data_IF_114226693725
#
_entry.id   IF_114226693725
#
_cell.length_a   1.000
_cell.length_b   1.000
_cell.length_c   1.000
_cell.angle_alpha   90.00
_cell.angle_beta   90.00
_cell.angle_gamma   90.00
#
_symmetry.space_group_name_H-M   'P 1'
#
loop_
_entity.id
_entity.type
_entity.pdbx_description
1 polymer ?
#
# COMPACT_ATOMS: atom_id res chain seq x y z
N UNK A 1 2.85 -17.70 0.87
CA UNK A 1 3.52 -17.01 -0.09
C UNK A 1 4.54 -15.93 -0.27
N UNK A 2 5.05 -15.60 -1.01
CA UNK A 2 6.00 -14.61 -1.52
C UNK A 2 5.31 -13.25 -1.72
N UNK A 3 5.38 -12.20 -1.36
CA UNK A 3 4.39 -11.07 -1.25
C UNK A 3 5.15 -9.71 -1.44
N UNK A 4 5.37 -9.44 -2.90
CA UNK A 4 6.09 -8.15 -3.25
C UNK A 4 5.33 -7.22 -2.87
N UNK A 5 5.77 -6.10 -2.05
CA UNK A 5 5.07 -5.07 -1.31
C UNK A 5 5.86 -3.69 -1.48
N UNK A 6 5.58 -2.45 -1.82
CA UNK A 6 6.28 -1.35 -1.47
C UNK A 6 6.45 -0.96 -0.13
N UNK A 7 7.05 0.24 0.71
CA UNK A 7 7.09 0.29 1.66
C UNK A 7 6.38 1.88 1.60
N UNK A 8 5.52 2.23 1.44
CA UNK A 8 4.59 3.48 1.29
C UNK A 8 3.91 3.85 2.57
N UNK A 9 3.10 3.75 3.21
CA UNK A 9 2.16 3.90 4.13
C UNK A 9 2.51 3.37 5.26
N UNK A 10 3.62 3.78 6.06
CA UNK A 10 4.33 3.42 7.49
C UNK A 10 3.31 2.14 8.30
N UNK A 11 2.08 3.12 8.56
CA UNK A 11 1.53 2.28 9.95
C UNK A 11 0.56 1.14 9.02
N UNK A 12 0.09 1.48 7.45
CA UNK A 12 -0.40 0.25 6.91
C UNK A 12 0.45 -0.93 6.55
N UNK A 13 1.64 -0.57 5.88
CA UNK A 13 2.82 -1.79 6.10
C UNK A 13 2.77 -1.94 7.18
N UNK A 14 3.02 -1.52 7.97
CA UNK A 14 3.78 -2.25 9.63
C UNK A 14 2.62 -3.39 10.01
N UNK A 15 1.43 -3.21 9.78
CA UNK A 15 0.16 -4.19 10.49
C UNK A 15 0.15 -4.99 8.84
N UNK A 16 0.64 -4.45 7.84
CA UNK A 16 0.15 -5.69 6.57
C UNK A 16 1.03 -6.98 6.84
N UNK A 17 3.12 -6.48 7.45
CA UNK A 17 3.92 -7.49 7.17
C UNK A 17 3.66 -8.44 8.42
N UNK A 18 2.71 -7.93 9.72
CA UNK A 18 2.90 -9.32 10.55
C UNK A 18 1.88 -10.45 10.15
N UNK A 19 1.25 -10.45 8.76
CA UNK A 19 0.46 -11.87 8.22
C UNK A 19 1.83 -12.56 8.27
N UNK A 20 1.24 -14.06 7.73
CA UNK A 20 1.84 -15.26 7.86
C UNK A 20 2.70 -15.87 6.75
N UNK A 21 3.18 -14.48 5.77
CA UNK A 21 3.68 -14.25 4.24
C UNK A 21 5.09 -13.97 4.53
N UNK A 22 5.96 -14.19 3.72
CA UNK A 22 7.26 -13.64 3.13
C UNK A 22 6.96 -12.17 2.74
N UNK A 23 7.31 -11.24 3.34
CA UNK A 23 7.06 -9.65 2.44
C UNK A 23 8.51 -9.55 2.33
N UNK A 24 8.80 -9.27 0.53
CA UNK A 24 9.68 -8.51 -0.26
C UNK A 24 9.54 -7.42 -0.38
N UNK A 25 10.39 -6.44 -0.12
CA UNK A 25 10.42 -4.85 0.21
C UNK A 25 11.59 -4.23 -0.40
N UNK A 26 10.79 -3.66 -1.25
CA UNK A 26 12.66 -3.21 -2.25
C UNK A 26 13.08 -2.10 -1.42
N UNK A 27 14.12 -2.17 -1.67
CA UNK A 27 15.71 -1.74 -1.00
C UNK A 27 16.25 -0.94 -1.99
N UNK A 28 16.47 0.57 -2.49
CA UNK A 28 17.06 0.62 -3.05
C UNK A 28 18.50 1.32 -2.11
N UNK A 29 19.52 1.52 -3.12
CA UNK A 29 21.03 2.23 -2.47
C UNK A 29 20.81 3.25 -1.47
N UNK A 30 20.09 4.54 -2.09
CA UNK A 30 19.48 5.65 -1.64
C UNK A 30 18.09 5.62 -0.99
N UNK A 31 17.73 4.30 -0.77
CA UNK A 31 16.28 4.21 0.22
C UNK A 31 15.39 5.36 -0.66
N UNK A 32 15.18 5.72 -1.61
CA UNK A 32 14.70 6.98 -1.93
C UNK A 32 13.05 6.10 -1.85
N UNK A 33 11.81 7.25 -3.23
CA UNK A 33 10.26 6.58 -2.68
C UNK A 33 10.11 5.43 -3.11
N UNK A 34 10.68 4.68 -4.08
CA UNK A 34 10.57 3.50 -4.73
C UNK A 34 11.06 2.43 -3.96
N UNK A 35 12.21 2.62 -3.31
CA UNK A 35 13.15 1.85 -2.39
C UNK A 35 13.28 1.98 -1.17
N UNK A 36 12.45 2.13 -0.26
CA UNK A 36 12.86 2.60 0.58
C UNK A 36 12.93 1.23 2.35
N UNK A 37 12.56 0.29 1.47
CA UNK A 37 13.17 -1.04 2.05
C UNK A 37 12.44 -0.78 3.88
N UNK A 38 12.73 -2.02 4.80
CA UNK A 38 11.91 -2.06 5.92
C UNK A 38 12.20 -0.93 6.77
N UNK A 39 10.78 -0.51 7.66
CA UNK A 39 10.50 0.68 8.35
C UNK A 39 11.91 0.71 9.47
N UNK A 40 12.52 1.89 9.83
CA UNK A 40 13.57 1.92 10.40
C UNK A 40 13.12 2.05 12.13
N UNK A 41 11.90 2.61 12.13
CA UNK A 41 11.38 3.53 13.53
C UNK A 41 10.37 2.17 13.91
N UNK A 42 9.72 1.32 12.84
CA UNK A 42 8.81 0.12 13.90
C UNK A 42 9.27 -1.11 13.59
N UNK A 43 9.09 -2.07 14.77
CA UNK A 43 9.93 -3.47 14.75
C UNK A 43 8.82 -4.43 13.51
N UNK A 44 9.52 -4.31 12.59
CA UNK A 44 8.94 -5.32 11.46
C UNK A 44 9.58 -6.73 11.58
N UNK A 45 8.96 -8.36 11.32
CA UNK A 45 9.52 -9.28 11.47
C UNK A 45 10.17 -9.71 10.78
N UNK A 46 11.01 -10.59 10.83
CA UNK A 46 11.96 -11.20 9.88
C UNK A 46 11.74 -11.58 8.50
N UNK A 47 10.22 -11.98 8.41
CA UNK A 47 9.91 -12.56 7.39
C UNK A 47 9.41 -11.05 5.95
N UNK A 48 9.58 -10.17 6.85
CA UNK A 48 9.52 -8.82 5.98
C UNK A 48 11.18 -8.65 5.74
N UNK A 49 11.64 -8.99 4.17
CA UNK A 49 12.87 -9.07 3.59
C UNK A 49 12.98 -7.94 2.90
N UNK A 50 14.27 -7.37 2.87
CA UNK A 50 14.85 -6.67 1.88
C UNK A 50 14.62 -6.61 0.44
N UNK A 51 14.74 -6.68 -0.69
CA UNK A 51 15.07 -7.11 -1.66
C UNK A 51 15.88 -5.88 -2.52
N UNK A 52 16.94 -6.16 -3.33
CA UNK A 52 17.38 -5.20 -4.26
C UNK A 52 16.57 -5.27 -5.41
N UNK A 53 16.46 -4.27 -6.28
CA UNK A 53 15.73 -4.44 -7.54
C UNK A 53 16.32 -5.64 -8.10
N UNK A 54 17.45 -5.55 -8.82
CA UNK A 54 18.18 -6.53 -9.32
C UNK A 54 17.87 -8.12 -8.89
N UNK A 55 17.91 -8.11 -8.11
CA UNK A 55 17.42 -9.75 -7.74
C UNK A 55 16.37 -9.79 -8.07
N UNK A 56 15.22 -9.09 -7.72
CA UNK A 56 13.68 -9.54 -8.03
C UNK A 56 13.58 -10.50 -9.44
N UNK A 57 14.50 -10.22 -10.25
CA UNK A 57 14.03 -10.97 -11.61
C UNK A 57 14.42 -12.13 -11.20
N UNK A 58 14.77 -12.45 -10.35
CA UNK A 58 15.55 -13.92 -10.25
C UNK A 58 14.52 -14.47 -8.86
N UNK A 59 13.56 -13.95 -8.49
CA UNK A 59 13.12 -14.17 -7.15
C UNK A 59 11.46 -14.52 -7.69
N UNK A 60 11.32 -15.58 -6.35
CA UNK A 60 9.99 -15.96 -6.82
C UNK A 60 9.12 -15.14 -6.09
N UNK A 61 7.77 -14.53 -6.94
CA UNK A 61 6.91 -13.67 -6.23
C UNK A 61 5.81 -14.43 -6.62
N UNK A 62 5.00 -14.75 -5.68
CA UNK A 62 2.98 -15.44 -5.61
C UNK A 62 2.35 -14.43 -6.23
N UNK A 63 2.28 -12.64 -5.33
CA UNK A 63 1.34 -11.83 -5.62
C UNK A 63 2.05 -10.27 -5.23
N UNK A 64 2.02 -9.53 -5.93
CA UNK A 64 2.55 -8.26 -6.22
C UNK A 64 1.28 -7.28 -5.76
N UNK A 65 1.71 -6.39 -4.37
CA UNK A 65 0.75 -5.48 -3.80
C UNK A 65 1.12 -3.90 -4.11
N UNK A 66 0.32 -3.35 -5.06
CA UNK A 66 0.36 -1.80 -6.00
C UNK A 66 -0.32 -1.14 -4.85
N UNK A 67 0.20 0.22 -4.51
CA UNK A 67 -0.17 0.93 -3.93
C UNK A 67 -0.07 2.10 -4.43
N UNK A 68 1.01 2.35 -5.23
CA UNK A 68 1.13 3.78 -6.65
C UNK A 68 1.09 3.25 -7.95
N UNK A 69 -0.03 4.26 -8.62
CA UNK A 69 0.24 3.76 -10.07
C UNK A 69 1.59 3.28 -11.00
N UNK A 70 2.88 4.09 -10.75
CA UNK A 70 3.82 3.71 -11.17
C UNK A 70 4.56 2.30 -10.76
N UNK A 71 4.45 1.78 -10.03
CA UNK A 71 4.51 0.25 -9.60
C UNK A 71 4.32 -0.72 -10.09
N UNK A 72 3.46 -0.29 -11.42
CA UNK A 72 3.02 -1.26 -12.62
C UNK A 72 4.19 -1.43 -13.82
N UNK A 73 4.71 0.02 -13.54
CA UNK A 73 6.04 0.07 -14.65
C UNK A 73 7.30 -1.03 -13.91
N UNK A 74 7.43 -0.47 -12.53
CA UNK A 74 8.41 -0.56 -11.41
C UNK A 74 8.29 -2.46 -11.65
N UNK A 75 7.17 -2.96 -11.28
CA UNK A 75 7.34 -4.74 -11.34
C UNK A 75 7.58 -5.03 -12.49
N UNK A 76 7.37 -4.78 -13.59
CA UNK A 76 8.00 -5.12 -15.05
C UNK A 76 9.53 -4.70 -15.20
N UNK A 77 9.76 -3.68 -15.03
CA UNK A 77 11.44 -3.19 -14.58
C UNK A 77 11.97 -4.44 -14.22
N UNK A 78 11.52 -4.71 -12.96
CA UNK A 78 12.29 -4.97 -12.18
C UNK A 78 12.18 -6.34 -11.90
N UNK A 79 11.06 -6.86 -11.80
CA UNK A 79 10.82 -8.79 -12.17
C UNK A 79 11.10 -9.46 -13.38
N UNK A 80 10.59 -8.08 -14.14
CA UNK A 80 10.20 -8.95 -15.73
C UNK A 80 9.15 -9.37 -15.94
N UNK A 81 7.88 -9.20 -15.71
CA UNK A 81 6.72 -9.88 -15.67
C UNK A 81 5.76 -9.03 -14.79
N UNK A 82 4.77 -8.73 -16.10
CA UNK A 82 3.52 -7.71 -15.88
C UNK A 82 2.62 -8.18 -15.08
N UNK A 83 2.90 -7.29 -14.27
CA UNK A 83 1.16 -7.51 -12.95
C UNK A 83 -0.07 -7.23 -13.54
N UNK A 84 -0.81 -8.85 -12.66
CA UNK A 84 -2.30 -8.95 -13.61
C UNK A 84 -1.97 -10.57 -14.40
N UNK A 85 -0.93 -9.99 -15.29
CA UNK A 85 -1.16 -11.21 -16.62
C UNK A 85 0.07 -12.19 -16.06
N UNK A 86 1.14 -11.97 -15.95
CA UNK A 86 2.41 -13.19 -15.41
C UNK A 86 2.81 -13.42 -14.28
N UNK A 87 2.49 -12.32 -13.35
CA UNK A 87 2.15 -12.53 -11.95
C UNK A 87 1.33 -11.79 -11.34
N UNK A 88 0.01 -12.59 -10.23
CA UNK A 88 -1.04 -12.12 -9.67
C UNK A 88 -0.37 -10.79 -9.26
N UNK A 89 -2.11 -9.73 -8.88
CA UNK A 89 -1.58 -8.50 -8.56
C UNK A 89 -2.39 -7.89 -8.29
N UNK A 90 -2.70 -6.97 -7.25
CA UNK A 90 -3.61 -6.04 -6.74
C UNK A 90 -3.25 -4.86 -6.63
N UNK A 91 -4.47 -4.13 -6.58
CA UNK A 91 -4.01 -2.20 -6.45
C UNK A 91 -4.65 -1.88 -4.98
N UNK A 92 -3.99 -1.49 -4.09
CA UNK A 92 -4.69 -1.04 -2.79
C UNK A 92 -4.51 0.58 -3.13
N UNK A 93 -5.79 0.80 -2.91
CA UNK A 93 -6.25 2.44 -2.82
C UNK A 93 -6.58 2.99 -1.62
N UNK A 94 -5.61 3.74 -1.20
CA UNK A 94 -5.48 4.13 0.11
C UNK A 94 -6.28 5.79 0.01
N UNK A 95 -5.90 6.81 -0.86
CA UNK A 95 -6.39 7.53 -1.15
C UNK A 95 -8.02 7.77 -2.06
N UNK A 96 -8.50 8.78 -1.87
CA UNK A 96 -9.79 9.19 -2.58
C UNK A 96 -9.60 9.97 -3.71
N UNK A 97 -10.19 10.45 -4.79
CA UNK A 97 -9.60 11.05 -6.14
C UNK A 97 -8.85 12.63 -5.68
N UNK A 98 -8.05 13.20 -6.15
CA UNK A 98 -7.82 14.34 -5.71
C UNK A 98 -8.04 14.75 -7.59
N UNK A 99 -8.56 16.42 -6.65
CA UNK A 99 -9.24 17.23 -8.32
C UNK A 99 -10.97 17.32 -8.01
N UNK A 100 -11.76 18.22 -9.33
CA UNK A 100 -12.94 18.74 -9.26
C UNK A 100 -13.62 17.04 -8.99
N UNK A 101 -14.91 17.28 -8.28
CA UNK A 101 -15.80 15.95 -8.94
C UNK A 101 -16.06 14.60 -9.68
N UNK A 102 -15.83 15.66 -11.13
CA UNK A 102 -16.49 14.89 -11.97
C UNK A 102 -14.54 14.08 -12.32
N UNK A 103 -13.40 14.56 -11.51
CA UNK A 103 -11.99 14.11 -12.29
C UNK A 103 -11.90 12.53 -11.37
N UNK A 104 -12.35 11.42 -11.31
CA UNK A 104 -12.75 10.35 -10.52
C UNK A 104 -11.98 9.05 -11.13
N UNK A 105 -12.14 8.86 -11.96
CA UNK A 105 -11.44 8.10 -12.81
C UNK A 105 -10.11 7.23 -11.96
N UNK A 106 -9.51 6.33 -11.91
CA UNK A 106 -8.51 5.49 -11.18
C UNK A 106 -7.68 4.89 -12.84
N UNK A 107 -6.55 5.34 -11.86
CA UNK A 107 -5.57 5.22 -13.33
C UNK A 107 -5.55 3.92 -13.51
N UNK A 108 -5.74 2.66 -12.90
CA UNK A 108 -6.42 1.33 -13.35
C UNK A 108 -7.94 0.91 -13.84
N UNK A 109 -8.61 1.88 -13.86
CA UNK A 109 -9.94 1.78 -14.26
C UNK A 109 -10.46 0.89 -15.69
N UNK A 110 -9.02 0.57 -16.34
CA UNK A 110 -9.33 -0.32 -17.29
C UNK A 110 -9.02 -1.45 -17.00
N UNK A 111 -8.02 -2.00 -16.17
CA UNK A 111 -7.38 -3.22 -16.03
C UNK A 111 -8.61 -4.30 -15.67
N UNK A 112 -8.58 -5.21 -15.97
CA UNK A 112 -9.92 -6.04 -15.60
C UNK A 112 -9.06 -7.18 -15.24
N UNK A 113 -7.82 -7.32 -14.97
CA UNK A 113 -6.98 -8.20 -14.33
C UNK A 113 -5.92 -7.87 -13.49
N UNK A 114 -6.52 -6.77 -12.92
CA UNK A 114 -5.56 -6.11 -11.47
C UNK A 114 -6.95 -5.40 -10.60
N UNK A 115 -7.79 -6.32 -9.49
CA UNK A 115 -8.36 -5.98 -8.71
C UNK A 115 -7.98 -4.45 -8.04
N UNK A 116 -9.04 -3.87 -7.52
CA UNK A 116 -8.71 -2.75 -7.19
C UNK A 116 -9.30 -3.18 -5.65
N UNK A 117 -8.46 -2.55 -4.76
CA UNK A 117 -8.80 -3.11 -3.01
C UNK A 117 -8.79 -1.37 -2.64
N UNK A 118 -10.25 -1.31 -1.88
CA UNK A 118 -9.97 0.02 -1.22
C UNK A 118 -10.23 -0.35 0.19
N UNK A 119 -9.36 0.60 1.13
CA UNK A 119 -9.09 0.43 2.16
C UNK A 119 -10.48 0.86 3.64
N UNK A 120 -11.57 1.58 2.27
CA UNK A 120 -12.58 2.16 3.07
C UNK A 120 -13.65 2.10 2.20
N UNK A 121 -14.94 1.84 2.28
CA UNK A 121 -16.08 2.04 1.80
C UNK A 121 -16.22 3.74 1.11
N UNK A 122 -15.87 4.50 2.13
CA UNK A 122 -15.68 5.90 1.64
C UNK A 122 -15.04 6.16 0.45
N UNK A 123 -13.97 5.32 0.18
CA UNK A 123 -12.65 5.43 -0.87
C UNK A 123 -13.39 5.03 -1.98
N UNK A 124 -14.60 3.69 -2.05
CA UNK A 124 -14.90 2.90 -3.22
C UNK A 124 -16.11 3.81 -3.82
N UNK A 125 -16.72 4.75 -3.15
CA UNK A 125 -17.67 5.63 -3.73
C UNK A 125 -16.90 6.74 -4.40
N UNK A 126 -15.68 6.96 -4.26
CA UNK A 126 -15.50 8.50 -5.49
C UNK A 126 -14.68 7.96 -6.44
N UNK A 127 -14.42 6.66 -6.12
CA UNK A 127 -13.61 6.42 -7.46
C UNK A 127 -14.38 5.68 -8.89
N UNK A 128 -14.10 6.09 -9.85
CA UNK A 128 -15.07 5.28 -10.99
C UNK A 128 -13.68 4.56 -11.25
N UNK A 129 -13.95 3.17 -11.21
CA UNK A 129 -13.15 1.92 -11.34
C UNK A 129 -12.86 0.93 -13.06
N UNK A 130 -14.39 1.51 -13.28
CA UNK A 130 -14.38 1.15 -14.66
C UNK A 130 -14.49 -0.36 -14.43
N UNK A 131 -14.09 -0.58 -15.80
CA UNK A 131 -13.90 -2.40 -15.46
C UNK A 131 -12.94 -3.19 -14.68
N UNK A 132 -12.66 -2.27 -13.56
CA UNK A 132 -11.61 -2.99 -12.62
C UNK A 132 -12.24 -3.71 -11.52
N UNK A 133 -12.52 -4.83 -11.24
CA UNK A 133 -12.59 -5.76 -10.11
C UNK A 133 -12.47 -4.58 -9.16
N UNK A 134 -13.53 -4.39 -7.77
CA UNK A 134 -13.41 -3.89 -6.41
C UNK A 134 -13.45 -4.32 -5.73
N UNK A 135 -13.58 -4.72 -4.61
CA UNK A 135 -13.42 -4.62 -3.07
C UNK A 135 -13.06 -4.10 -2.04
N UNK A 136 -13.58 -3.85 -0.74
CA UNK A 136 -13.26 -2.99 0.28
C UNK A 136 -12.65 -4.07 1.13
N UNK A 137 -11.55 -4.14 1.41
CA UNK A 137 -10.85 -4.39 3.02
C UNK A 137 -10.55 -2.82 3.74
N UNK A 138 -11.14 -3.32 5.01
CA UNK A 138 -10.32 -2.45 6.08
C UNK A 138 -9.38 -2.81 6.68
N UNK A 139 -8.33 -2.34 6.84
CA UNK A 139 -6.88 -2.61 7.35
C UNK A 139 -6.95 -2.73 8.72
N UNK A 140 -6.55 -3.21 9.56
CA UNK A 140 -6.65 -3.80 11.12
C UNK A 140 -5.03 -2.91 11.64
N UNK A 141 -5.06 -2.77 12.96
CA UNK A 141 -3.85 -2.79 13.47
C UNK A 141 -3.69 -3.75 14.56
N UNK A 142 -2.31 -3.96 14.93
CA UNK A 142 -2.29 -4.59 16.09
C UNK A 142 -2.97 -4.10 17.32
N UNK A 143 -3.93 -4.43 18.10
CA UNK A 143 -4.54 -3.94 19.09
C UNK A 143 -3.05 -3.40 20.37
N UNK A 144 -2.61 -2.67 20.88
CA UNK A 144 -1.84 -2.58 21.88
C UNK A 144 -2.37 -2.59 23.41
N UNK A 145 -3.70 -3.13 23.31
CA UNK A 145 -4.28 -3.59 24.34
C UNK A 145 -5.10 -1.83 25.00
N UNK A 146 -5.06 -2.30 26.42
CA UNK A 146 -5.75 -1.13 27.12
C UNK A 146 -4.65 -0.07 27.45
N UNK A 147 -4.54 0.91 27.28
CA UNK A 147 -3.63 2.05 26.94
C UNK A 147 -3.97 3.77 27.83
N UNK A 148 -5.68 3.41 27.83
CA UNK A 148 -6.23 4.72 28.77
C UNK A 148 -5.53 4.66 29.83
N UNK A 149 -5.10 5.64 30.92
CA UNK A 149 -4.64 5.97 32.25
C UNK A 149 -5.78 7.34 32.66
N UNK A 150 -6.39 7.67 32.12
CA UNK A 150 -7.20 8.67 32.73
C UNK A 150 -6.47 9.95 33.55
N UNK A 151 -5.18 10.07 33.19
CA UNK A 151 -4.67 11.01 34.12
C UNK A 151 -4.56 12.21 33.30
N UNK A 152 -4.59 12.29 32.17
CA UNK A 152 -5.10 13.68 31.47
C UNK A 152 -6.61 14.40 31.16
N UNK A 153 -6.82 15.67 31.85
CA UNK A 153 -8.31 15.63 31.54
C UNK A 153 -7.88 16.27 30.32
N UNK A 154 -7.68 15.76 28.97
CA UNK A 154 -7.38 16.19 27.82
C UNK A 154 -8.36 14.99 26.89
N UNK A 155 -8.28 15.87 25.41
CA UNK A 155 -8.77 15.72 24.34
C UNK A 155 -7.64 15.17 23.49
N UNK A 156 -7.25 13.96 23.04
CA UNK A 156 -6.69 13.78 21.56
C UNK A 156 -7.06 13.99 20.02
N UNK A 157 -6.44 14.82 19.14
CA UNK A 157 -6.72 14.58 18.08
C UNK A 157 -5.08 13.98 16.81
N UNK A 158 -5.41 13.13 16.08
CA UNK A 158 -4.21 13.54 15.33
C UNK A 158 -4.66 13.90 13.70
N UNK A 159 -4.09 14.82 13.19
CA UNK A 159 -4.59 15.41 12.24
C UNK A 159 -3.04 15.45 11.68
N UNK A 160 -3.41 15.02 9.81
CA UNK A 160 -1.79 15.00 8.92
C UNK A 160 -2.33 16.48 8.26
N UNK A 161 -1.24 17.75 8.56
CA UNK A 161 -1.50 18.82 7.39
C UNK A 161 -2.62 19.52 7.86
N UNK A 162 -2.67 19.85 9.05
CA UNK A 162 -4.12 21.07 9.43
C UNK A 162 -4.63 21.92 9.13
N UNK A 163 -3.22 22.43 8.51
CA UNK A 163 -3.41 23.86 7.83
C UNK A 163 -3.92 23.32 6.12
N UNK A 164 -3.55 22.42 5.41
CA UNK A 164 -3.87 22.34 4.12
C UNK A 164 -5.81 21.56 4.48
N UNK A 165 -5.76 21.34 5.29
CA UNK A 165 -6.92 20.63 5.47
C UNK A 165 -8.11 21.76 5.98
N UNK A 166 -7.65 22.31 6.16
CA UNK A 166 -8.78 24.23 6.98
C UNK A 166 -8.80 24.78 5.87
N UNK A 167 -8.75 24.49 4.75
CA UNK A 167 -8.92 25.02 3.41
C UNK A 167 -10.67 24.60 2.93
N UNK A 168 -11.43 23.60 3.36
CA UNK A 168 -12.80 23.40 3.22
C UNK A 168 -13.71 24.00 3.75
#
# INVERSE_FOLDING_TARGET
MRVLVWHVHGSWTTAFVRGQHTYLVPVTPNRDADGRGRARTFDWPDRAVEVEPDQLRDTDVDVVVLQRPHEVELTEKWLGRRPGTDVPAVYLEHNTPRGPAVATRHPLADRDDVPVVHVTHFNQVFWDCGRAPTTVIEHGIVDPGHRFTGELPRAGAVINEPLLRGRL
#
